data_IF_670036906240
#
_entry.id   IF_670036906240
#
_cell.length_a   1.000
_cell.length_b   1.000
_cell.length_c   1.000
_cell.angle_alpha   90.00
_cell.angle_beta   90.00
_cell.angle_gamma   90.00
#
_symmetry.space_group_name_H-M   'P 1'
#
loop_
_entity.id
_entity.type
_entity.pdbx_description
1 polymer ?
#
# COMPACT_ATOMS: atom_id res chain seq x y z
N UNK A 1 -5.35 -20.20 -4.26
CA UNK A 1 -4.30 -18.99 -4.06
C UNK A 1 -4.90 -18.09 -4.13
N UNK A 2 -4.55 -17.19 -2.80
CA UNK A 2 -5.59 -16.44 -2.12
C UNK A 2 -6.50 -15.72 -2.91
N UNK A 3 -7.09 -14.85 -2.92
CA UNK A 3 -7.42 -14.00 -3.97
C UNK A 3 -7.40 -12.36 -3.86
N UNK A 4 -7.02 -11.66 -2.52
CA UNK A 4 -5.60 -10.82 -2.27
C UNK A 4 -4.35 -10.73 -3.43
N UNK A 5 -4.25 -12.30 -3.00
CA UNK A 5 -2.54 -12.30 -3.61
C UNK A 5 -3.16 -12.16 -5.43
N UNK A 6 -4.09 -12.33 -5.82
CA UNK A 6 -4.43 -12.57 -7.39
C UNK A 6 -4.79 -10.86 -7.73
N UNK A 7 -5.52 -10.09 -6.51
CA UNK A 7 -5.69 -8.60 -7.23
C UNK A 7 -4.07 -8.00 -7.32
N UNK A 8 -3.19 -8.18 -6.32
CA UNK A 8 -1.69 -7.56 -6.19
C UNK A 8 -1.42 -8.04 -7.67
N UNK A 9 -1.38 -9.12 -8.13
CA UNK A 9 -0.56 -9.94 -9.21
C UNK A 9 -1.70 -9.20 -10.68
N UNK A 10 -3.03 -8.74 -10.79
CA UNK A 10 -3.62 -8.39 -12.14
C UNK A 10 -3.33 -7.01 -11.68
N UNK A 11 -3.16 -6.59 -10.98
CA UNK A 11 -3.31 -4.79 -10.92
C UNK A 11 -2.24 -4.19 -11.87
N UNK A 12 -2.55 -3.13 -12.37
CA UNK A 12 -1.30 -2.65 -13.15
C UNK A 12 -1.03 -1.67 -11.86
N UNK A 13 -1.50 -1.90 -10.66
CA UNK A 13 -0.76 -0.21 -10.01
C UNK A 13 0.24 -0.89 -9.10
N UNK A 14 1.36 -0.66 -8.72
CA UNK A 14 2.37 -0.74 -8.11
C UNK A 14 1.93 -0.88 -6.69
N UNK A 15 1.03 -0.27 -5.91
CA UNK A 15 0.48 -0.07 -4.67
C UNK A 15 -0.84 -0.22 -4.66
N UNK A 16 -1.53 -1.08 -3.77
CA UNK A 16 -3.04 -0.99 -3.42
C UNK A 16 -3.25 -0.65 -2.02
N UNK A 17 -4.52 0.04 -2.10
CA UNK A 17 -5.08 0.53 -0.68
C UNK A 17 -5.94 -0.83 -0.68
N UNK A 18 -6.27 -0.77 0.96
CA UNK A 18 -7.60 -1.27 1.38
C UNK A 18 -8.79 -1.34 0.65
N UNK A 19 -9.16 -0.04 0.41
CA UNK A 19 -10.38 0.82 -0.36
C UNK A 19 -10.37 -0.64 -1.31
N UNK A 20 -9.17 -0.60 -2.13
CA UNK A 20 -8.95 -0.89 -3.48
C UNK A 20 -9.16 -2.57 -3.02
N UNK A 21 -8.57 -3.43 -2.51
CA UNK A 21 -8.87 -4.84 -2.11
C UNK A 21 -10.23 -5.05 -1.71
N UNK A 22 -11.09 -4.03 -1.08
CA UNK A 22 -12.77 -4.36 -0.67
C UNK A 22 -13.47 -4.04 -1.60
N UNK A 23 -13.19 -3.22 -2.70
CA UNK A 23 -14.34 -2.94 -3.65
C UNK A 23 -13.80 -3.94 -4.86
N UNK A 24 -12.56 -4.87 -4.70
CA UNK A 24 -12.46 -5.91 -5.62
C UNK A 24 -12.41 -6.89 -5.54
N UNK A 25 -12.67 -7.31 -3.99
CA UNK A 25 -12.92 -8.95 -3.40
C UNK A 25 -14.24 -9.31 -3.32
N UNK A 26 -14.71 -10.35 -3.52
CA UNK A 26 -15.85 -11.38 -3.34
C UNK A 26 -15.89 -11.44 -1.89
N UNK A 27 -14.77 -11.23 -1.13
CA UNK A 27 -14.70 -11.93 0.33
C UNK A 27 -15.06 -10.67 1.40
N UNK A 28 -15.41 -11.50 2.75
CA UNK A 28 -15.72 -10.29 3.63
C UNK A 28 -15.02 -9.58 4.19
N UNK A 29 -15.21 -8.21 4.68
CA UNK A 29 -14.07 -6.98 5.27
C UNK A 29 -13.23 -7.84 6.21
N UNK A 30 -13.69 -8.67 7.12
CA UNK A 30 -13.28 -9.35 8.43
C UNK A 30 -12.12 -10.21 7.38
N UNK A 31 -12.22 -11.06 7.03
CA UNK A 31 -11.24 -12.12 5.88
C UNK A 31 -10.38 -10.86 5.17
N UNK A 32 -10.70 -10.09 4.48
CA UNK A 32 -9.91 -9.44 3.91
C UNK A 32 -8.28 -8.57 4.43
N UNK A 33 -9.29 -7.83 6.10
CA UNK A 33 -8.12 -7.22 7.26
C UNK A 33 -7.69 -8.56 7.71
N UNK A 34 -8.51 -9.72 8.11
CA UNK A 34 -6.88 -10.64 8.71
C UNK A 34 -6.39 -11.33 7.47
N UNK A 35 -6.54 -11.11 6.49
CA UNK A 35 -5.49 -11.48 5.23
C UNK A 35 -4.34 -11.05 5.14
N UNK A 36 -4.49 -9.06 4.97
CA UNK A 36 -3.73 -8.15 5.11
C UNK A 36 -2.71 -8.05 6.39
N UNK A 37 -3.22 -8.86 7.61
CA UNK A 37 -2.45 -8.82 8.70
C UNK A 37 -1.80 -9.74 8.65
N UNK A 38 -2.04 -10.96 8.32
CA UNK A 38 -1.15 -12.00 8.04
C UNK A 38 -0.55 -12.04 7.33
N UNK A 39 -0.43 -11.19 6.16
CA UNK A 39 0.41 -11.00 5.30
C UNK A 39 1.38 -10.00 5.26
N UNK A 40 1.17 -8.86 6.07
CA UNK A 40 2.28 -8.66 6.88
C UNK A 40 3.19 -9.15 8.03
N UNK A 41 2.69 -10.10 8.85
CA UNK A 41 3.23 -10.76 9.92
C UNK A 41 4.42 -11.71 8.99
N UNK A 42 3.63 -11.85 7.73
CA UNK A 42 4.93 -13.10 6.93
C UNK A 42 6.05 -12.35 6.38
N UNK A 43 5.20 -11.39 6.14
CA UNK A 43 6.16 -9.83 5.41
C UNK A 43 6.17 -10.22 3.52
N UNK A 44 5.18 -10.65 3.28
CA UNK A 44 5.20 -10.84 1.87
C UNK A 44 4.38 -9.34 1.12
N UNK A 45 3.92 -9.03 1.83
CA UNK A 45 3.70 -7.53 1.84
C UNK A 45 4.32 -6.37 2.64
N UNK A 46 4.21 -5.01 1.94
CA UNK A 46 5.03 -3.87 2.67
C UNK A 46 3.99 -2.62 3.36
N UNK A 47 3.88 -2.47 4.28
CA UNK A 47 3.06 -0.91 4.38
C UNK A 47 3.70 0.20 3.92
N UNK A 48 3.17 1.23 3.19
CA UNK A 48 3.58 2.28 2.98
C UNK A 48 2.49 3.38 3.12
N UNK A 49 3.32 4.80 3.26
CA UNK A 49 2.06 6.22 3.79
C UNK A 49 2.41 6.83 2.69
N UNK A 50 1.02 7.22 2.20
CA UNK A 50 0.90 8.77 1.47
C UNK A 50 0.27 9.62 1.79
N UNK A 51 0.48 10.61 1.17
CA UNK A 51 -0.60 12.20 1.75
C UNK A 51 -0.76 12.51 0.69
N UNK A 52 -1.97 13.58 0.55
CA UNK A 52 -1.87 13.82 -0.80
C UNK A 52 -2.19 15.65 -0.65
N UNK A 53 -1.36 16.48 -1.41
CA UNK A 53 -1.12 17.79 -1.18
C UNK A 53 -2.54 18.44 -1.38
N UNK A 54 -2.99 19.11 -0.14
CA UNK A 54 -3.97 19.98 -0.19
C UNK A 54 -3.88 20.96 -1.32
N UNK A 55 -2.71 21.08 -2.15
CA UNK A 55 -2.68 22.60 -2.58
C UNK A 55 -2.72 22.21 -4.40
N UNK A 56 -1.85 21.22 -4.60
CA UNK A 56 -1.73 20.57 -5.65
C UNK A 56 -2.20 19.30 -6.31
N UNK A 57 -2.88 18.68 -5.27
CA UNK A 57 -3.91 17.57 -5.38
C UNK A 57 -2.87 16.40 -5.82
N UNK A 58 -1.39 16.45 -5.88
CA UNK A 58 -0.55 15.37 -5.87
C UNK A 58 -0.09 14.53 -4.85
N UNK A 59 -0.36 13.15 -4.98
CA UNK A 59 0.15 12.21 -4.06
C UNK A 59 1.68 12.02 -3.59
N UNK A 60 2.20 12.18 -2.53
CA UNK A 60 3.57 12.01 -2.42
C UNK A 60 3.71 10.58 -1.47
N UNK A 61 4.37 9.92 -1.39
CA UNK A 61 4.69 8.84 -0.30
C UNK A 61 5.62 9.61 0.87
N UNK A 62 5.11 9.09 1.76
CA UNK A 62 5.76 9.60 3.17
C UNK A 62 6.41 8.51 4.21
N UNK A 63 7.81 8.70 4.76
CA UNK A 63 8.18 8.05 5.85
C UNK A 63 7.32 8.01 7.02
N UNK A 64 7.41 6.59 7.88
CA UNK A 64 6.52 6.60 8.84
C UNK A 64 7.38 6.99 10.12
N UNK A 65 6.76 8.61 9.82
CA UNK A 65 7.01 9.30 11.24
C UNK A 65 6.68 10.72 10.82
N UNK A 66 5.54 11.06 10.50
CA UNK A 66 4.93 12.44 10.18
C UNK A 66 5.71 13.39 11.35
N UNK A 67 6.09 14.14 10.54
CA UNK A 67 6.67 15.39 10.49
C UNK A 67 5.45 16.21 10.85
N UNK A 68 5.09 16.78 11.64
CA UNK A 68 4.08 17.99 11.60
C UNK A 68 3.78 18.74 10.01
N UNK A 69 4.67 18.97 9.60
CA UNK A 69 5.01 19.75 7.62
C UNK A 69 5.70 18.69 7.35
N UNK A 70 4.95 18.36 5.56
CA UNK A 70 5.80 17.80 4.83
C UNK A 70 5.93 18.43 3.78
N UNK A 71 7.12 18.36 2.72
CA UNK A 71 7.41 19.24 1.58
C UNK A 71 6.69 18.23 0.47
N UNK A 72 5.30 19.07 0.06
CA UNK A 72 5.19 18.24 -1.81
C UNK A 72 6.67 18.22 -2.37
N UNK A 73 6.65 17.41 -3.02
CA UNK A 73 7.83 16.99 -3.79
C UNK A 73 6.99 17.48 -5.37
N UNK A 74 5.88 18.13 -5.75
CA UNK A 74 5.59 18.73 -6.92
C UNK A 74 5.34 19.73 -6.85
N UNK A 75 4.47 20.59 -5.89
CA UNK A 75 4.55 21.63 -5.91
C UNK A 75 5.91 22.55 -5.17
N UNK A 76 6.89 22.22 -4.24
CA UNK A 76 7.81 21.98 -3.19
C UNK A 76 7.28 23.01 -1.82
N UNK A 77 5.67 23.19 -1.65
CA UNK A 77 5.37 23.79 -0.70
C UNK A 77 5.55 22.66 1.01
N UNK A 78 5.62 23.95 1.58
CA UNK A 78 5.04 22.79 3.07
C UNK A 78 3.86 22.61 3.54
N UNK A 79 3.12 21.43 3.56
CA UNK A 79 1.95 21.32 4.20
C UNK A 79 1.84 20.82 5.06
N UNK A 80 0.63 20.31 5.76
CA UNK A 80 -0.21 19.79 6.59
C UNK A 80 -0.34 18.67 6.16
N UNK A 81 -0.25 17.38 6.21
CA UNK A 81 -1.05 16.27 5.82
C UNK A 81 -2.41 16.37 6.69
N UNK A 82 -3.59 16.41 5.98
CA UNK A 82 -5.02 16.10 6.57
C UNK A 82 -5.08 14.77 7.05
N UNK A 83 -4.79 13.81 6.57
CA UNK A 83 -5.27 11.98 6.24
C UNK A 83 -4.03 11.44 5.65
N UNK A 84 -3.56 10.19 6.28
CA UNK A 84 -2.68 9.58 5.76
C UNK A 84 -3.34 8.57 4.91
N UNK A 85 -2.79 7.92 4.09
CA UNK A 85 -3.55 6.83 2.89
C UNK A 85 -2.64 5.67 2.92
N UNK A 86 -2.82 4.68 3.72
CA UNK A 86 -1.84 3.49 3.62
C UNK A 86 -2.69 2.50 2.43
N UNK A 87 -1.10 1.79 2.03
CA UNK A 87 -1.37 1.39 0.76
C UNK A 87 0.09 0.10 1.17
N UNK A 88 -0.35 -0.69 0.08
CA UNK A 88 0.62 -2.34 0.17
C UNK A 88 1.29 -2.26 -1.12
N UNK A 89 2.02 -3.09 -1.51
CA UNK A 89 3.30 -3.44 -2.32
C UNK A 89 3.78 -5.06 -1.67
N UNK A 90 3.46 -5.95 -2.64
CA UNK A 90 4.02 -7.62 -2.40
C UNK A 90 5.78 -7.27 -2.23
N UNK A 91 6.17 -8.00 -1.29
CA UNK A 91 7.58 -8.14 -1.31
C UNK A 91 8.51 -9.23 -2.11
N UNK A 92 9.43 -8.53 -2.68
CA UNK A 92 10.43 -9.69 -3.50
C UNK A 92 10.88 -10.78 -2.86
N UNK A 93 10.32 -11.23 -1.58
CA UNK A 93 10.44 -12.58 -1.03
C UNK A 93 9.77 -13.75 -1.69
N UNK A 94 8.88 -13.49 -2.33
CA UNK A 94 7.77 -14.41 -3.50
C UNK A 94 8.49 -14.69 -4.57
N UNK A 95 9.17 -13.30 -5.49
CA UNK A 95 10.15 -13.66 -6.00
C UNK A 95 11.11 -14.27 -5.82
N UNK A 96 12.28 -14.20 -4.88
CA UNK A 96 13.41 -14.77 -4.38
C UNK A 96 13.11 -16.30 -3.85
N UNK A 97 11.72 -16.86 -3.32
CA UNK A 97 11.41 -18.13 -3.40
C UNK A 97 10.97 -18.72 -4.33
N UNK A 98 10.91 -18.69 -5.76
CA UNK A 98 10.68 -18.88 -6.82
C UNK A 98 12.06 -18.90 -7.93
N UNK A 99 13.13 -18.60 -7.30
CA UNK A 99 14.34 -18.18 -8.28
C UNK A 99 15.64 -18.83 -7.53
N UNK A 100 15.06 -19.86 -6.57
CA UNK A 100 15.62 -21.32 -6.03
C UNK A 100 14.97 -22.36 -6.30
N UNK A 101 13.93 -22.30 -6.88
CA UNK A 101 13.15 -24.00 -7.56
C UNK A 101 13.03 -23.82 -8.88
N UNK A 102 13.70 -23.19 -9.64
CA UNK A 102 14.74 -23.60 -10.96
C UNK A 102 16.31 -24.08 -10.99
#
# INVERSE_FOLDING_TARGET
MSNIVKLFKESNQEYLSTAYLLSNSDDSVEDIYEEIHSMLELKTIQKFEFVICPLCASETKVESSLSEYIKCLNCNEFIIPDFVIERFKITDKEDKLRLKQD
#
